data_IF_387737399671
#
_entry.id   IF_387737399671
#
_cell.length_a   1.000
_cell.length_b   1.000
_cell.length_c   1.000
_cell.angle_alpha   90.00
_cell.angle_beta   90.00
_cell.angle_gamma   90.00
#
_symmetry.space_group_name_H-M   'P 1'
#
loop_
_entity.id
_entity.type
_entity.pdbx_description
1 polymer ?
#
# COMPACT_ATOMS: atom_id res chain seq x y z
N UNK A 1 -22.93 -34.36 -7.68
CA UNK A 1 -23.56 -33.39 -6.75
C UNK A 1 -21.86 -33.55 -6.33
N UNK A 2 -20.79 -33.16 -5.95
CA UNK A 2 -20.12 -32.74 -5.49
C UNK A 2 -20.14 -32.18 -3.84
N UNK A 3 -20.64 -32.76 -2.68
CA UNK A 3 -20.38 -32.79 -1.27
C UNK A 3 -19.28 -31.63 -1.02
N UNK A 4 -19.35 -30.56 -0.66
CA UNK A 4 -18.58 -29.22 0.15
C UNK A 4 -18.62 -29.43 1.11
N UNK A 5 -17.65 -29.96 1.72
CA UNK A 5 -17.00 -30.43 3.07
C UNK A 5 -16.86 -28.97 4.04
N UNK A 6 -18.16 -28.99 4.64
CA UNK A 6 -17.92 -28.11 5.63
C UNK A 6 -16.49 -28.41 6.71
N UNK A 7 -15.74 -27.59 6.81
CA UNK A 7 -14.90 -27.59 7.94
C UNK A 7 -15.67 -26.49 8.80
N UNK A 8 -15.75 -26.72 10.05
CA UNK A 8 -16.13 -26.38 11.31
C UNK A 8 -15.42 -25.26 12.03
N UNK A 9 -13.77 -25.24 11.62
CA UNK A 9 -12.81 -24.20 12.07
C UNK A 9 -13.27 -23.16 10.75
N UNK A 10 -13.64 -21.56 10.66
CA UNK A 10 -12.87 -20.94 10.13
C UNK A 10 -11.74 -20.86 9.72
N UNK A 11 -11.01 -21.31 8.00
CA UNK A 11 -10.03 -20.94 7.48
C UNK A 11 -9.62 -19.59 7.51
N UNK A 12 -8.38 -19.94 8.76
CA UNK A 12 -7.42 -18.64 9.07
C UNK A 12 -6.93 -18.31 7.63
N UNK A 13 -7.13 -17.36 6.92
CA UNK A 13 -6.66 -16.55 5.86
C UNK A 13 -4.78 -16.11 6.08
N UNK A 14 -4.18 -16.10 5.23
CA UNK A 14 -3.05 -15.89 4.97
C UNK A 14 -2.86 -14.15 5.21
N UNK A 15 -1.47 -14.12 5.89
CA UNK A 15 -1.00 -12.71 6.10
C UNK A 15 0.21 -12.27 5.34
N UNK A 16 0.11 -11.39 4.22
CA UNK A 16 0.74 -10.73 3.59
C UNK A 16 1.67 -9.05 3.41
N UNK A 17 2.19 -8.81 3.41
CA UNK A 17 2.89 -7.44 3.36
C UNK A 17 3.96 -7.38 2.36
N UNK A 18 3.51 -5.78 1.50
CA UNK A 18 4.93 -5.48 0.87
C UNK A 18 5.15 -3.62 1.49
N UNK A 19 6.50 -3.75 2.00
CA UNK A 19 6.80 -2.43 2.44
C UNK A 19 8.19 -1.84 1.82
N UNK A 20 7.15 -0.64 1.44
CA UNK A 20 8.42 -0.03 0.43
C UNK A 20 8.56 1.56 0.21
N UNK A 21 9.53 1.44 0.85
CA UNK A 21 10.57 2.82 1.18
C UNK A 21 11.43 3.66 0.07
N UNK A 22 10.95 4.42 -0.93
CA UNK A 22 11.74 5.44 -1.68
C UNK A 22 12.43 6.69 -0.80
N UNK A 23 13.34 7.02 -0.68
CA UNK A 23 14.12 8.24 -0.32
C UNK A 23 14.87 8.79 -0.70
N UNK A 24 15.17 8.13 -2.35
CA UNK A 24 15.93 9.08 -3.65
C UNK A 24 15.01 8.57 -4.92
N UNK A 25 14.78 9.40 -5.57
CA UNK A 25 14.39 9.34 -7.08
C UNK A 25 15.61 9.51 -7.96
N UNK A 26 15.93 8.70 -8.83
CA UNK A 26 17.20 8.91 -9.59
C UNK A 26 16.30 9.55 -10.75
N UNK A 27 17.20 10.53 -11.74
CA UNK A 27 16.84 11.18 -13.22
C UNK A 27 15.58 12.05 -12.67
N UNK A 28 15.26 12.34 -11.59
CA UNK A 28 14.06 13.56 -11.46
C UNK A 28 15.00 14.41 -10.35
N UNK A 29 14.71 15.91 -11.76
CA UNK A 29 15.29 16.90 -11.01
C UNK A 29 14.17 17.61 -9.87
N UNK A 30 14.48 18.49 -8.85
CA UNK A 30 14.16 19.26 -7.97
C UNK A 30 13.49 18.31 -6.77
N UNK A 31 13.36 16.93 -6.66
CA UNK A 31 13.09 15.68 -5.73
C UNK A 31 14.05 16.04 -4.66
N UNK A 32 14.04 16.19 -3.39
CA UNK A 32 14.94 16.10 -1.88
C UNK A 32 14.80 15.00 -1.18
N UNK A 33 16.12 13.98 -0.97
CA UNK A 33 15.80 12.84 -0.18
C UNK A 33 14.74 12.67 0.66
N UNK A 34 14.19 12.07 0.86
CA UNK A 34 13.21 11.31 1.92
C UNK A 34 13.42 10.49 3.10
N UNK A 35 14.43 10.96 4.00
CA UNK A 35 15.41 10.61 4.98
C UNK A 35 14.44 9.31 5.83
N UNK A 36 13.15 9.65 6.36
CA UNK A 36 12.29 9.19 6.95
C UNK A 36 11.65 7.96 6.43
N UNK A 37 11.68 7.73 5.14
CA UNK A 37 10.90 6.63 4.34
C UNK A 37 11.74 5.40 4.37
N UNK A 38 12.82 4.85 5.04
CA UNK A 38 13.08 4.07 5.48
C UNK A 38 13.05 3.67 7.04
N UNK A 39 12.95 4.36 7.51
CA UNK A 39 12.49 4.28 9.22
C UNK A 39 11.29 3.88 9.38
N UNK A 40 10.55 4.34 8.89
CA UNK A 40 8.95 4.26 8.43
C UNK A 40 8.58 2.64 8.32
N UNK A 41 9.29 2.42 7.47
CA UNK A 41 9.53 0.99 7.24
C UNK A 41 9.69 0.19 8.01
N UNK A 42 10.43 0.33 8.65
CA UNK A 42 11.47 -0.30 9.48
C UNK A 42 10.39 -0.67 10.77
N UNK A 43 10.31 0.46 11.12
CA UNK A 43 9.09 0.86 11.88
C UNK A 43 7.72 0.09 12.18
N UNK A 44 7.13 0.00 11.05
CA UNK A 44 6.01 -0.45 10.29
C UNK A 44 5.98 -2.22 10.50
N UNK A 45 7.26 -2.78 9.56
CA UNK A 45 7.62 -4.10 9.72
C UNK A 45 7.93 -4.94 11.48
N UNK A 46 8.07 -3.91 11.99
CA UNK A 46 8.59 -4.53 14.05
C UNK A 46 6.86 -4.32 14.14
N UNK A 47 5.89 -3.30 13.54
CA UNK A 47 4.82 -3.76 14.51
C UNK A 47 3.61 -4.87 13.79
N UNK A 48 3.77 -5.18 12.33
CA UNK A 48 3.28 -5.98 11.98
C UNK A 48 3.92 -7.70 12.35
N UNK A 49 4.94 -7.62 12.89
CA UNK A 49 5.40 -8.86 13.23
C UNK A 49 4.90 -8.71 14.82
N UNK A 50 5.40 -7.72 15.40
CA UNK A 50 4.68 -8.08 17.30
C UNK A 50 3.42 -7.91 17.46
N UNK A 51 2.67 -7.32 16.80
CA UNK A 51 1.78 -6.71 17.00
C UNK A 51 0.32 -7.26 16.32
N UNK A 52 0.89 -7.64 14.97
CA UNK A 52 -0.42 -8.00 14.04
C UNK A 52 -0.23 -9.37 13.25
N UNK A 53 0.63 -10.44 14.17
CA UNK A 53 0.93 -11.55 13.88
C UNK A 53 1.13 -11.76 12.63
N UNK A 54 1.43 -11.39 11.77
CA UNK A 54 2.60 -11.25 10.49
C UNK A 54 4.25 -11.95 10.84
N UNK A 55 4.22 -12.85 9.99
CA UNK A 55 5.65 -13.68 9.85
C UNK A 55 6.59 -12.98 8.98
N UNK A 56 7.63 -12.84 9.30
CA UNK A 56 9.14 -12.28 8.76
C UNK A 56 8.91 -13.20 7.21
N UNK A 57 8.37 -14.76 7.13
CA UNK A 57 8.44 -14.86 5.64
C UNK A 57 7.57 -14.09 4.62
N UNK A 58 7.02 -13.64 5.44
CA UNK A 58 5.27 -13.37 4.05
C UNK A 58 5.30 -11.18 4.29
N UNK A 59 6.77 -11.13 4.72
CA UNK A 59 6.99 -9.55 4.43
C UNK A 59 8.13 -9.02 3.48
N UNK A 60 8.21 -8.38 2.56
CA UNK A 60 8.47 -8.23 1.55
C UNK A 60 9.01 -6.45 2.24
N UNK A 61 10.47 -6.22 2.54
CA UNK A 61 10.61 -5.03 2.69
C UNK A 61 11.37 -4.41 1.34
N UNK A 62 11.05 -3.33 0.85
CA UNK A 62 11.80 -3.01 -0.43
C UNK A 62 12.35 -1.35 -0.11
N UNK A 63 13.77 -1.27 0.06
CA UNK A 63 14.45 0.12 0.50
C UNK A 63 15.62 0.51 -0.66
N UNK A 64 15.97 1.47 -1.11
CA UNK A 64 17.40 2.41 -2.16
C UNK A 64 18.38 2.41 -0.94
N UNK A 65 18.60 1.90 -0.54
CA UNK A 65 19.79 2.12 0.59
C UNK A 65 21.40 0.64 -0.22
N UNK A 66 22.70 1.23 0.15
CA UNK A 66 23.56 0.31 -0.47
C UNK A 66 23.68 -0.82 0.45
N UNK A 67 23.25 -0.99 1.86
CA UNK A 67 23.24 -2.64 2.69
C UNK A 67 21.91 -3.34 2.03
N UNK A 68 20.95 -2.94 1.58
CA UNK A 68 19.54 -3.33 1.29
C UNK A 68 20.08 -3.96 -0.02
N UNK A 69 19.77 -5.47 -0.57
CA UNK A 69 19.85 -6.34 -1.74
C UNK A 69 19.41 -5.30 -2.82
N UNK A 70 20.24 -5.47 -3.89
CA UNK A 70 19.79 -5.03 -5.09
C UNK A 70 18.21 -4.91 -5.99
N UNK A 71 18.03 -6.35 -6.00
CA UNK A 71 16.82 -6.85 -6.14
C UNK A 71 15.79 -6.44 -5.66
N UNK A 72 15.96 -5.93 -4.10
CA UNK A 72 14.90 -5.46 -2.96
C UNK A 72 15.15 -3.72 -3.24
N UNK A 73 15.69 -3.16 -4.30
CA UNK A 73 15.48 -1.75 -4.32
C UNK A 73 14.55 -1.54 -5.22
N UNK A 74 13.58 -0.38 -4.68
CA UNK A 74 12.19 0.07 -5.50
C UNK A 74 12.25 0.86 -6.54
N UNK A 75 12.58 -0.23 -7.80
CA UNK A 75 12.20 -0.11 -8.64
C UNK A 75 11.01 0.12 -9.24
N UNK A 76 10.30 0.78 -10.63
CA UNK A 76 9.18 0.87 -10.75
C UNK A 76 8.46 -0.71 -10.88
N UNK A 77 9.78 -1.26 -12.13
CA UNK A 77 9.06 -2.50 -12.36
C UNK A 77 9.19 -4.02 -11.23
N UNK A 78 9.89 -3.48 -10.28
CA UNK A 78 10.38 -4.64 -9.10
C UNK A 78 8.98 -4.18 -8.27
N UNK A 79 8.74 -3.09 -8.08
CA UNK A 79 7.68 -2.48 -7.28
C UNK A 79 6.38 -3.42 -7.47
N UNK A 80 6.41 -3.51 -8.74
CA UNK A 80 4.91 -4.32 -9.69
C UNK A 80 4.81 -5.39 -9.18
N UNK A 81 6.44 -5.95 -9.32
CA UNK A 81 6.45 -7.47 -9.43
C UNK A 81 6.43 -8.33 -7.56
N UNK A 82 6.09 -6.83 -6.76
CA UNK A 82 5.88 -6.97 -5.30
C UNK A 82 4.61 -7.26 -5.17
N UNK A 83 4.26 -6.49 -6.26
CA UNK A 83 2.61 -5.92 -5.48
C UNK A 83 1.65 -7.42 -6.37
N UNK A 84 2.51 -7.79 -7.37
CA UNK A 84 1.88 -9.63 -8.32
C UNK A 84 2.40 -10.57 -7.27
N UNK A 85 3.28 -10.81 -6.37
CA UNK A 85 3.67 -11.47 -5.44
C UNK A 85 2.60 -10.72 -4.35
N UNK A 86 1.73 -10.12 -3.53
CA UNK A 86 1.33 -10.25 -2.59
C UNK A 86 0.24 -10.17 -2.76
N UNK A 87 -0.36 -10.13 -3.63
CA UNK A 87 -2.07 -11.19 -4.16
C UNK A 87 -2.13 -11.70 -4.84
N UNK A 88 -0.61 -12.60 -5.12
CA UNK A 88 -1.08 -14.09 -5.81
C UNK A 88 -1.93 -14.84 -4.88
N UNK A 89 -2.70 -15.57 -5.95
CA UNK A 89 -3.55 -16.57 -5.58
C UNK A 89 -4.52 -15.95 -4.02
N UNK A 90 -5.02 -15.04 -4.04
CA UNK A 90 -5.39 -14.47 -2.86
C UNK A 90 -6.83 -15.62 -3.15
N UNK A 91 -7.17 -15.49 -1.51
CA UNK A 91 -8.28 -16.42 -1.00
C UNK A 91 -9.07 -15.53 -0.13
N UNK A 92 -10.45 -16.43 0.07
CA UNK A 92 -11.38 -15.87 1.04
C UNK A 92 -10.09 -15.79 3.27
N UNK A 93 -10.53 -14.40 3.29
CA UNK A 93 -10.00 -14.81 4.96
C UNK A 93 -8.66 -14.23 4.78
N UNK A 94 -7.71 -13.98 3.58
CA UNK A 94 -6.44 -13.42 3.36
C UNK A 94 -6.82 -12.20 3.54
N UNK A 95 -5.68 -11.51 4.48
CA UNK A 95 -5.18 -9.90 4.73
C UNK A 95 -3.84 -9.30 3.63
N UNK A 96 -3.92 -8.89 3.17
CA UNK A 96 -2.73 -8.01 2.20
C UNK A 96 -2.44 -6.41 3.11
N UNK A 97 -1.66 -6.28 3.17
CA UNK A 97 -0.63 -4.99 3.86
C UNK A 97 0.14 -4.60 2.67
N UNK A 98 -0.31 -2.80 2.04
CA UNK A 98 0.54 -2.32 1.09
C UNK A 98 1.45 -1.03 1.80
N UNK A 99 2.24 -1.08 1.81
CA UNK A 99 2.52 0.63 2.56
C UNK A 99 3.72 0.84 1.53
N UNK A 100 3.56 2.14 1.30
CA UNK A 100 4.43 3.15 0.24
C UNK A 100 4.89 4.25 0.88
N UNK A 101 6.37 4.73 1.42
CA UNK A 101 6.70 5.73 1.42
C UNK A 101 7.78 6.63 1.02
N UNK A 102 7.10 7.08 0.10
CA UNK A 102 8.30 8.25 -1.07
C UNK A 102 7.55 9.46 -1.72
N UNK A 103 8.24 9.80 -2.95
CA UNK A 103 7.87 11.18 -3.90
C UNK A 103 6.11 10.35 -4.41
N UNK A 104 5.36 11.12 -4.31
CA UNK A 104 4.53 11.11 -5.18
C UNK A 104 4.57 11.86 -6.69
N UNK A 105 3.82 11.44 -7.77
CA UNK A 105 3.78 12.48 -8.86
C UNK A 105 2.15 13.06 -9.47
N UNK A 106 2.22 13.88 -9.46
CA UNK A 106 0.80 14.74 -10.16
C UNK A 106 1.40 14.73 -11.64
N UNK A 107 0.66 13.86 -13.00
CA UNK A 107 0.78 14.47 -14.30
C UNK A 107 -0.71 14.22 -15.05
N UNK A 108 -0.32 16.04 -15.63
CA UNK A 108 -1.44 16.01 -16.42
C UNK A 108 -2.17 14.95 -16.99
N UNK A 109 -3.36 14.98 -17.08
CA UNK A 109 -4.01 13.37 -17.68
C UNK A 109 -4.53 13.40 -18.89
N UNK A 110 -3.98 12.53 -19.36
CA UNK A 110 -4.60 12.59 -21.11
C UNK A 110 -5.23 12.01 -21.68
N UNK A 111 -6.24 11.05 -20.93
CA UNK A 111 -7.28 9.94 -21.50
C UNK A 111 -8.47 10.12 -20.81
N UNK A 112 -8.57 11.73 -19.92
CA UNK A 112 -9.88 12.21 -19.40
C UNK A 112 -10.53 11.34 -18.35
N UNK A 113 -10.17 10.22 -17.99
CA UNK A 113 -10.48 9.39 -16.92
C UNK A 113 -11.20 10.13 -15.55
N UNK A 114 -10.08 10.88 -15.47
CA UNK A 114 -10.04 11.43 -14.10
C UNK A 114 -11.02 13.29 -14.06
N UNK A 115 -11.69 12.97 -12.75
CA UNK A 115 -12.39 14.29 -12.67
C UNK A 115 -11.79 15.71 -12.56
N UNK A 116 -10.49 15.51 -12.17
CA UNK A 116 -9.67 16.91 -11.92
C UNK A 116 -8.87 16.87 -13.48
N UNK A 117 -8.15 15.97 -14.10
CA UNK A 117 -7.57 16.27 -15.31
C UNK A 117 -6.07 15.43 -14.96
N UNK A 118 -5.78 15.14 -13.65
CA UNK A 118 -4.53 14.61 -13.49
C UNK A 118 -4.79 13.26 -13.04
N UNK A 119 -3.67 12.74 -13.60
CA UNK A 119 -3.12 11.07 -13.17
C UNK A 119 -1.72 11.20 -11.63
N UNK A 120 -2.64 10.52 -10.84
CA UNK A 120 -2.03 10.30 -9.37
C UNK A 120 -1.01 9.08 -9.49
N UNK A 121 0.05 9.09 -8.88
CA UNK A 121 1.21 7.97 -9.20
C UNK A 121 2.46 7.65 -8.04
N UNK A 122 3.06 7.00 -8.11
CA UNK A 122 4.18 6.52 -6.84
C UNK A 122 5.75 6.18 -8.05
N UNK A 123 6.55 6.96 -7.08
CA UNK A 123 7.99 6.94 -7.82
C UNK A 123 8.30 5.68 -7.36
N UNK A 124 9.17 5.14 -8.91
CA UNK A 124 10.20 4.24 -8.13
C UNK A 124 11.20 5.04 -7.82
N UNK A 125 12.53 4.41 -7.48
CA UNK A 125 13.96 4.73 -6.88
C UNK A 125 14.44 5.09 -8.23
N UNK A 126 14.26 4.11 -9.48
CA UNK A 126 14.85 4.55 -10.74
C UNK A 126 14.06 5.91 -11.79
N UNK A 127 13.63 5.95 -11.17
CA UNK A 127 12.55 7.72 -11.97
C UNK A 127 11.18 7.70 -12.65
N UNK A 128 11.01 6.37 -13.00
CA UNK A 128 9.61 6.39 -13.56
C UNK A 128 8.65 5.70 -12.82
N UNK A 129 7.22 6.91 -12.71
CA UNK A 129 6.26 6.71 -11.89
C UNK A 129 5.40 5.49 -12.28
N UNK A 130 4.88 4.77 -10.96
CA UNK A 130 3.69 4.12 -11.35
C UNK A 130 1.95 4.49 -11.28
N UNK A 131 1.51 4.96 -12.18
CA UNK A 131 -0.18 5.58 -12.50
C UNK A 131 -0.91 5.12 -11.46
N UNK A 132 -1.69 5.55 -10.59
CA UNK A 132 -2.98 4.99 -10.55
C UNK A 132 -3.59 4.11 -10.87
N UNK A 133 -4.04 4.07 -12.05
CA UNK A 133 -4.66 2.90 -12.50
C UNK A 133 -4.18 1.58 -13.12
N UNK A 134 -2.67 2.02 -13.07
CA UNK A 134 -1.70 0.96 -13.35
C UNK A 134 -1.97 -0.11 -12.02
N UNK A 135 -1.51 0.96 -10.40
CA UNK A 135 -1.92 0.52 -9.05
C UNK A 135 -2.91 -0.32 -8.68
N UNK A 136 -4.33 0.31 -9.13
CA UNK A 136 -5.43 -0.31 -8.60
C UNK A 136 -5.97 -1.59 -9.70
N UNK A 137 -5.25 -1.72 -11.26
CA UNK A 137 -5.16 -2.69 -12.03
C UNK A 137 -4.48 -3.90 -11.23
N UNK A 138 -3.54 -3.75 -10.65
CA UNK A 138 -2.87 -4.89 -10.07
C UNK A 138 -2.80 -5.45 -8.78
N UNK A 139 -3.03 -4.30 -8.00
CA UNK A 139 -3.34 -4.41 -6.67
C UNK A 139 -4.41 -5.03 -5.63
N UNK A 140 -5.66 -3.80 -7.04
CA UNK A 140 -7.42 -4.07 -6.51
C UNK A 140 -7.70 -5.35 -7.02
N UNK A 141 -8.03 -5.10 -8.41
CA UNK A 141 -8.55 -6.11 -9.28
C UNK A 141 -8.26 -7.50 -8.84
N UNK A 142 -7.33 -7.99 -8.70
CA UNK A 142 -6.85 -9.52 -8.32
C UNK A 142 -8.21 -9.94 -7.28
N UNK A 143 -8.08 -9.24 -6.10
CA UNK A 143 -8.75 -9.57 -4.69
C UNK A 143 -10.03 -9.98 -4.95
N UNK A 144 -10.37 -10.93 -4.05
CA UNK A 144 -11.27 -11.67 -3.90
C UNK A 144 -11.85 -11.67 -2.86
N UNK A 145 -13.51 -12.31 -3.16
CA UNK A 145 -14.65 -11.61 -2.16
C UNK A 145 -14.27 -12.28 -0.64
N UNK A 146 -14.45 -11.76 0.50
CA UNK A 146 -13.78 -11.84 1.59
C UNK A 146 -12.45 -11.67 1.96
N UNK A 147 -11.79 -11.19 0.90
CA UNK A 147 -10.37 -11.19 1.44
C UNK A 147 -10.25 -9.20 1.94
N UNK A 148 -9.05 -9.23 2.11
CA UNK A 148 -8.94 -7.65 2.52
C UNK A 148 -7.62 -7.09 2.59
N UNK A 149 -7.42 -5.89 1.86
CA UNK A 149 -6.22 -4.76 1.36
C UNK A 149 -6.36 -3.40 2.93
N UNK A 150 -5.43 -3.26 2.77
CA UNK A 150 -4.77 -2.65 4.37
C UNK A 150 -3.49 -1.87 3.08
N UNK A 151 -4.22 -0.56 2.28
CA UNK A 151 -3.00 0.16 1.39
C UNK A 151 -3.06 1.18 1.98
N UNK A 152 -1.82 1.75 2.40
CA UNK A 152 -1.10 3.09 3.10
C UNK A 152 0.10 3.88 2.54
N UNK A 153 -0.37 4.91 2.01
CA UNK A 153 0.24 5.46 1.37
C UNK A 153 0.74 6.68 1.98
N UNK A 154 1.99 7.01 2.24
CA UNK A 154 2.81 8.48 2.44
C UNK A 154 3.60 8.42 1.58
N UNK A 155 2.58 9.61 0.95
CA UNK A 155 3.24 11.02 -0.11
C UNK A 155 2.43 12.20 -0.46
N UNK A 156 3.48 13.24 -0.81
CA UNK A 156 2.20 14.24 -1.68
C UNK A 156 1.58 14.33 -2.16
N UNK A 157 0.08 14.35 -1.91
CA UNK A 157 -0.92 14.19 -3.03
C UNK A 157 -0.97 12.75 -3.12
N UNK A 158 -1.95 12.14 -2.24
CA UNK A 158 -2.26 10.36 -1.72
C UNK A 158 -4.02 10.75 -2.15
N UNK A 159 -4.20 11.53 -2.09
CA UNK A 159 -6.08 11.57 -2.16
C UNK A 159 -7.15 11.17 -3.50
N UNK A 160 -6.54 10.47 -4.48
CA UNK A 160 -6.87 10.06 -5.56
C UNK A 160 -5.89 8.87 -6.27
N UNK A 161 -5.13 8.18 -5.71
CA UNK A 161 -3.79 7.26 -6.00
C UNK A 161 -4.48 6.42 -6.17
N UNK A 162 -5.49 5.69 -5.81
CA UNK A 162 -6.16 4.35 -6.08
C UNK A 162 -7.58 4.19 -7.15
N UNK A 163 -7.82 5.46 -7.24
CA UNK A 163 -8.77 5.72 -8.60
C UNK A 163 -10.66 5.16 -8.42
N UNK A 164 -10.75 5.00 -7.29
CA UNK A 164 -11.83 3.56 -7.21
C UNK A 164 -13.04 4.96 -6.92
N UNK A 165 -13.80 3.71 -7.90
CA UNK A 165 -15.40 4.31 -8.62
C UNK A 165 -16.11 4.91 -7.85
N UNK A 166 -16.47 4.31 -6.55
CA UNK A 166 -17.29 4.29 -5.02
C UNK A 166 -16.95 5.35 -4.31
N UNK A 167 -16.76 6.80 -4.82
CA UNK A 167 -16.56 8.19 -3.90
C UNK A 167 -17.86 7.96 -2.92
N UNK A 168 -18.80 7.56 -3.27
CA UNK A 168 -19.53 7.39 -2.04
C UNK A 168 -20.22 6.08 -1.82
N UNK A 169 -20.29 5.19 -1.92
CA UNK A 169 -20.59 3.74 -1.68
C UNK A 169 -19.22 2.72 -0.87
N UNK A 170 -18.19 3.05 -1.51
CA UNK A 170 -17.00 3.01 -0.20
C UNK A 170 -17.21 3.80 0.75
N UNK A 171 -17.67 3.27 1.96
CA UNK A 171 -17.59 4.14 2.98
C UNK A 171 -15.87 4.54 3.61
N UNK A 172 -15.72 5.28 2.70
CA UNK A 172 -14.36 6.31 2.70
C UNK A 172 -15.25 7.40 3.91
N UNK A 173 -15.66 6.58 5.20
CA UNK A 173 -15.96 7.25 6.30
C UNK A 173 -15.52 8.29 6.15
N UNK A 174 -15.73 9.61 5.72
CA UNK A 174 -15.21 10.77 6.17
C UNK A 174 -15.41 10.94 8.00
N UNK A 175 -16.05 10.15 8.50
CA UNK A 175 -16.03 9.79 10.03
C UNK A 175 -14.80 9.00 10.59
N UNK A 176 -13.95 8.34 9.72
CA UNK A 176 -12.86 7.74 10.54
C UNK A 176 -11.00 8.29 10.20
N UNK A 177 -11.04 9.35 9.81
CA UNK A 177 -9.58 9.95 10.38
C UNK A 177 -9.71 10.32 12.25
N UNK A 178 -10.23 11.17 12.60
CA UNK A 178 -10.53 11.79 13.51
C UNK A 178 -11.15 11.09 14.96
N UNK A 179 -11.87 9.86 13.92
CA UNK A 179 -12.26 8.80 14.92
C UNK A 179 -11.51 7.40 15.08
N UNK A 180 -10.50 7.42 14.29
CA UNK A 180 -9.39 6.29 14.20
C UNK A 180 -8.44 6.66 15.19
N UNK A 181 -7.96 7.97 14.90
CA UNK A 181 -7.39 8.62 16.17
C UNK A 181 -7.77 8.93 17.35
N UNK A 182 -8.90 8.74 17.39
CA UNK A 182 -9.28 8.61 19.04
C UNK A 182 -10.20 7.29 19.82
N UNK A 183 -9.89 5.99 18.70
CA UNK A 183 -9.82 4.78 19.20
C UNK A 183 -8.13 3.92 19.95
N UNK A 184 -8.64 3.81 21.03
CA UNK A 184 -7.30 3.50 21.80
C UNK A 184 -7.38 1.71 21.10
N UNK A 185 -6.49 1.53 20.29
CA UNK A 185 -6.10 0.07 20.22
C UNK A 185 -4.64 0.07 18.78
N UNK A 186 -4.14 -0.76 18.36
CA UNK A 186 -2.67 -0.90 17.62
C UNK A 186 -2.92 -0.32 16.26
N UNK A 187 -3.73 0.23 16.14
CA UNK A 187 -4.02 1.27 14.85
C UNK A 187 -3.56 2.69 14.85
N UNK A 188 -3.17 3.03 15.96
CA UNK A 188 -2.98 4.04 16.48
C UNK A 188 -1.62 4.11 16.02
N UNK A 189 -0.87 3.55 16.79
CA UNK A 189 0.98 3.54 16.13
C UNK A 189 1.04 3.15 14.63
N UNK A 190 0.18 2.76 14.01
CA UNK A 190 -0.08 2.57 12.31
C UNK A 190 -0.03 4.43 11.72
N UNK A 191 -0.94 4.84 12.48
CA UNK A 191 -1.24 6.35 11.91
C UNK A 191 -0.23 7.01 12.78
N UNK A 192 0.41 6.80 13.96
CA UNK A 192 0.91 7.67 14.25
C UNK A 192 2.76 7.40 13.42
N UNK A 193 2.69 6.48 12.77
CA UNK A 193 3.71 6.36 11.95
C UNK A 193 3.83 6.92 10.79
N UNK A 194 2.97 7.04 10.28
CA UNK A 194 2.29 7.64 8.91
C UNK A 194 2.07 9.30 8.75
N UNK A 195 1.21 9.55 10.10
CA UNK A 195 1.31 10.83 10.10
C UNK A 195 2.48 12.05 11.00
N UNK A 196 3.61 11.59 10.44
CA UNK A 196 4.98 11.93 11.07
C UNK A 196 5.51 12.67 9.73
N UNK A 197 4.56 11.67 8.18
CA UNK A 197 4.98 12.87 7.19
C UNK A 197 3.70 13.50 6.26
N UNK A 198 3.72 14.29 5.50
CA UNK A 198 2.32 14.80 4.97
C UNK A 198 1.56 14.24 4.33
N UNK A 199 0.30 14.20 4.74
CA UNK A 199 -0.94 13.26 3.84
C UNK A 199 -0.70 12.04 4.10
N UNK A 200 -1.42 11.58 4.38
CA UNK A 200 -1.93 9.83 3.96
C UNK A 200 -2.83 9.09 3.68
N UNK A 201 -3.00 8.56 2.72
CA UNK A 201 -4.26 7.44 2.29
C UNK A 201 -4.34 6.07 2.82
N UNK A 202 -4.92 5.41 3.75
CA UNK A 202 -5.47 4.30 4.04
C UNK A 202 -6.79 3.88 3.63
N UNK A 203 -6.95 2.74 2.41
CA UNK A 203 -8.16 2.25 1.93
C UNK A 203 -7.72 0.86 2.72
N UNK A 204 -9.66 0.57 3.28
CA UNK A 204 -9.54 -1.09 3.51
C UNK A 204 -10.83 -1.24 2.05
N UNK A 205 -10.44 -1.92 1.84
CA UNK A 205 -11.28 -2.68 0.88
C UNK A 205 -11.46 -4.22 1.71
N UNK A 206 -13.14 -4.58 1.64
CA UNK A 206 -13.28 -5.53 2.17
C UNK A 206 -14.41 -5.69 1.10
N UNK A 207 -13.86 -6.88 -0.21
CA UNK A 207 -14.63 -7.21 -1.21
C UNK A 207 -15.79 -8.32 -1.06
#
# INVERSE_FOLDING_TARGET
>A
MSQRSFSPFPRKGRKKAVLIGVRMVANVEGLKPLRQAHADVDALKDLLLNHYGYKEEDIIVMKDRKDHPPELWPKANLILQRIDWLVKDASENDQFFFYYSGHGNQTACSHGSEIDGKDEGIFGANGPSIIDNKLKKRLVDPLVRGSKLFALFDCCHSETILDLEHHNCNNVHKESVDQLEERPGPWHSIFDIAAKSVKYTAVVLDS
#
